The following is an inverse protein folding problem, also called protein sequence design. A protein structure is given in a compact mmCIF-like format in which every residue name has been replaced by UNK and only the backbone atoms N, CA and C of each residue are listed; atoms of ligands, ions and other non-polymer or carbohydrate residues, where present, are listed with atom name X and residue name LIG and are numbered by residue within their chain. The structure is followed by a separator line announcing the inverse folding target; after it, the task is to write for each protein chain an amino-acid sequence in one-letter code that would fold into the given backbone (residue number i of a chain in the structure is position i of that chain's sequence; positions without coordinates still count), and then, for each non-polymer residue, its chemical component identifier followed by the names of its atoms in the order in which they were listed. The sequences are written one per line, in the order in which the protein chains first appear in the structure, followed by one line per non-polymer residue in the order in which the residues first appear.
data_IF_271265812251
#
_entry.id   IF_271265812251
#
_cell.length_a   1.000
_cell.length_b   1.000
_cell.length_c   1.000
_cell.angle_alpha   90.00
_cell.angle_beta   90.00
_cell.angle_gamma   90.00
#
_symmetry.space_group_name_H-M   'P 1'
#
loop_
_entity.id
_entity.type
_entity.pdbx_description
1 polymer ?
#
# COMPACT_ATOMS: atom_id res chain seq x y z
N UNK A 1 -31.51 33.85 -32.39
CA UNK A 1 -31.11 34.60 -30.59
C UNK A 1 -30.77 36.04 -30.57
N UNK A 2 -31.45 36.32 -29.69
CA UNK A 2 -30.63 37.81 -28.81
C UNK A 2 -29.40 37.88 -28.43
N UNK A 3 -28.91 38.82 -28.77
CA UNK A 3 -27.33 39.13 -28.06
C UNK A 3 -27.31 38.50 -26.29
N UNK A 4 -28.73 39.16 -25.75
CA UNK A 4 -28.66 39.33 -24.49
C UNK A 4 -28.68 37.45 -23.97
N UNK A 5 -29.04 36.49 -24.78
CA UNK A 5 -28.93 34.94 -24.49
C UNK A 5 -27.64 34.48 -24.82
N UNK A 6 -26.72 35.15 -25.82
CA UNK A 6 -25.73 34.67 -26.00
C UNK A 6 -24.72 35.02 -24.85
N UNK A 7 -24.97 36.23 -24.66
CA UNK A 7 -23.94 36.65 -23.31
C UNK A 7 -24.12 36.09 -22.23
N UNK A 8 -25.34 35.48 -21.65
CA UNK A 8 -25.29 34.72 -20.48
C UNK A 8 -25.12 33.11 -20.80
N UNK A 9 -25.17 32.59 -21.64
CA UNK A 9 -24.74 31.02 -21.85
C UNK A 9 -23.06 31.41 -21.58
N UNK A 10 -22.38 31.88 -22.10
CA UNK A 10 -21.44 32.57 -22.33
C UNK A 10 -20.55 32.24 -20.79
N UNK A 11 -21.14 33.43 -19.92
CA UNK A 11 -21.07 33.17 -18.62
C UNK A 11 -21.17 32.44 -18.11
N UNK A 12 -22.27 31.29 -17.99
CA UNK A 12 -22.53 30.42 -17.48
C UNK A 12 -21.52 29.16 -17.79
N UNK A 13 -21.21 29.29 -19.37
CA UNK A 13 -19.73 28.28 -19.63
C UNK A 13 -18.59 28.85 -18.50
N UNK A 14 -18.14 30.57 -19.09
CA UNK A 14 -17.22 30.23 -18.27
C UNK A 14 -17.26 30.25 -16.38
N UNK A 15 -18.49 30.23 -15.92
CA UNK A 15 -18.16 29.48 -14.26
C UNK A 15 -18.28 28.29 -14.41
N UNK A 16 -18.78 26.87 -15.38
CA UNK A 16 -18.22 26.13 -15.19
C UNK A 16 -17.52 25.66 -15.49
N UNK A 17 -16.14 26.29 -16.14
CA UNK A 17 -14.94 26.14 -16.67
C UNK A 17 -13.87 26.43 -15.20
N UNK A 18 -14.39 27.08 -14.65
CA UNK A 18 -13.82 27.58 -13.23
C UNK A 18 -14.16 26.36 -12.04
N UNK A 19 -15.78 26.61 -12.15
CA UNK A 19 -15.92 25.99 -10.99
C UNK A 19 -15.52 24.28 -11.11
N UNK A 20 -14.86 24.05 -12.32
CA UNK A 20 -14.13 22.43 -12.52
C UNK A 20 -12.72 22.07 -12.02
N UNK A 21 -11.93 23.10 -11.57
CA UNK A 21 -10.48 22.95 -10.69
C UNK A 21 -11.21 22.89 -9.27
N UNK A 22 -12.27 23.54 -8.49
CA UNK A 22 -12.41 23.35 -6.86
C UNK A 22 -13.01 21.93 -6.86
N UNK A 23 -12.24 20.67 -6.93
CA UNK A 23 -12.83 19.70 -6.33
C UNK A 23 -11.79 18.75 -6.05
N UNK A 24 -10.45 18.96 -5.10
CA UNK A 24 -10.01 17.97 -4.25
C UNK A 24 -10.11 18.67 -2.99
N UNK A 25 -10.55 17.43 -2.52
CA UNK A 25 -10.87 17.23 -0.97
C UNK A 25 -9.40 17.68 -0.52
N UNK A 26 -8.82 17.78 0.21
CA UNK A 26 -8.08 17.59 1.80
C UNK A 26 -7.23 16.28 1.44
N UNK A 27 -6.69 15.58 0.26
CA UNK A 27 -6.04 14.15 0.23
C UNK A 27 -5.17 14.38 1.30
N UNK A 28 -5.17 14.25 2.57
CA UNK A 28 -3.78 14.12 3.60
C UNK A 28 -3.47 13.10 3.50
N UNK A 29 -1.66 13.00 3.25
CA UNK A 29 -0.60 12.20 2.87
C UNK A 29 -0.42 11.87 1.70
N UNK A 30 0.91 11.90 1.18
CA UNK A 30 1.49 11.90 -0.29
C UNK A 30 0.64 10.56 -0.86
N UNK A 31 0.03 10.28 -1.99
CA UNK A 31 -0.59 9.11 -2.67
C UNK A 31 0.88 8.54 -3.52
N UNK A 32 1.07 7.06 -3.62
CA UNK A 32 2.10 6.33 -4.24
C UNK A 32 1.15 5.96 -5.14
N UNK A 33 1.87 5.44 -6.32
CA UNK A 33 1.19 4.40 -7.49
C UNK A 33 1.90 3.41 -7.57
N UNK A 34 1.50 2.31 -7.89
CA UNK A 34 2.22 1.43 -8.34
C UNK A 34 2.42 0.96 -10.58
N UNK A 35 2.66 0.53 -10.64
CA UNK A 35 2.73 0.31 -12.47
C UNK A 35 1.22 0.01 -12.50
N UNK A 36 0.20 -0.06 -12.38
CA UNK A 36 -1.03 -0.16 -12.23
C UNK A 36 -1.39 1.10 -12.93
N UNK A 37 -1.09 2.35 -11.97
CA UNK A 37 -1.98 3.10 -11.49
C UNK A 37 -2.69 3.27 -10.43
N UNK A 38 -2.93 2.53 -9.69
CA UNK A 38 -3.63 2.58 -8.63
C UNK A 38 -3.10 3.14 -7.58
N UNK A 39 -3.38 3.83 -6.49
CA UNK A 39 -3.35 4.62 -5.66
C UNK A 39 -3.21 4.14 -4.73
N UNK A 40 -2.14 4.20 -3.13
CA UNK A 40 -1.74 3.95 -2.23
C UNK A 40 -1.16 4.61 -1.11
N UNK A 41 -1.59 4.56 -0.04
CA UNK A 41 -1.33 5.46 0.78
C UNK A 41 -0.55 4.91 1.94
N UNK A 42 0.81 5.51 1.90
CA UNK A 42 1.60 5.36 3.72
C UNK A 42 1.18 5.10 4.51
N UNK A 43 1.76 3.46 5.53
CA UNK A 43 0.97 3.57 6.58
C UNK A 43 2.55 3.63 7.66
N UNK A 44 3.54 2.54 7.10
CA UNK A 44 4.89 3.13 7.82
C UNK A 44 5.31 1.46 7.62
N UNK A 45 6.56 0.82 8.14
CA UNK A 45 7.40 -0.18 7.74
C UNK A 45 7.75 -1.46 8.81
N UNK A 46 8.10 -2.41 8.71
CA UNK A 46 8.42 -2.84 9.62
C UNK A 46 9.55 -4.03 8.81
N UNK A 47 10.50 -4.21 9.64
CA UNK A 47 11.84 -4.81 9.14
C UNK A 47 11.62 -6.80 8.84
N UNK A 48 12.10 -7.24 7.98
CA UNK A 48 12.53 -8.74 8.05
C UNK A 48 12.61 -9.33 9.21
N UNK A 49 13.68 -8.53 10.00
CA UNK A 49 14.11 -9.27 11.40
C UNK A 49 12.78 -8.28 12.40
N UNK A 50 12.30 -9.18 13.40
CA UNK A 50 11.30 -8.79 14.47
C UNK A 50 12.30 -8.42 15.84
N UNK A 51 11.78 -7.24 15.81
CA UNK A 51 12.17 -6.96 17.73
C UNK A 51 11.55 -8.43 18.49
N UNK A 52 10.54 -9.11 18.53
CA UNK A 52 10.02 -9.65 19.25
C UNK A 52 10.61 -10.82 19.06
N UNK A 53 11.23 -11.62 20.46
CA UNK A 53 12.11 -12.70 20.39
C UNK A 53 11.20 -14.21 19.62
N UNK A 54 9.83 -14.34 20.00
CA UNK A 54 8.93 -15.27 19.37
C UNK A 54 9.65 -15.75 18.50
N UNK A 55 9.63 -14.68 17.35
CA UNK A 55 9.85 -14.84 15.77
C UNK A 55 11.48 -14.61 15.55
N UNK A 56 11.98 -15.49 16.83
CA UNK A 56 13.58 -15.47 16.27
C UNK A 56 13.70 -17.07 16.18
N UNK A 57 14.46 -17.48 14.85
CA UNK A 57 14.65 -18.63 15.24
C UNK A 57 15.84 -19.58 16.29
N UNK A 58 15.75 -20.34 16.96
CA UNK A 58 16.38 -20.53 18.11
C UNK A 58 17.65 -20.99 17.57
N UNK A 59 18.87 -21.09 18.49
CA UNK A 59 20.06 -21.38 17.92
C UNK A 59 20.10 -23.41 18.74
N UNK A 60 20.74 -23.96 17.81
CA UNK A 60 21.11 -25.45 18.24
C UNK A 60 21.05 -25.88 19.77
N UNK A 61 21.87 -24.87 19.78
CA UNK A 61 21.40 -25.09 21.52
C UNK A 61 20.56 -24.76 22.74
N UNK A 62 20.00 -24.09 22.18
CA UNK A 62 18.73 -23.34 22.41
C UNK A 62 17.54 -24.80 22.21
N UNK A 63 17.76 -25.21 21.33
CA UNK A 63 16.70 -26.37 20.55
C UNK A 63 16.89 -27.72 21.36
N UNK A 64 18.00 -27.84 21.38
CA UNK A 64 18.32 -29.15 22.45
C UNK A 64 17.97 -29.23 23.56
N UNK A 65 18.15 -27.81 24.16
CA UNK A 65 17.39 -27.44 25.82
C UNK A 65 15.86 -27.19 25.48
N UNK A 66 15.26 -27.74 24.34
CA UNK A 66 13.64 -27.95 24.59
C UNK A 66 13.04 -26.64 23.79
N UNK A 67 13.53 -25.32 23.33
CA UNK A 67 13.03 -24.58 22.34
C UNK A 67 12.06 -24.90 21.50
N UNK A 68 11.03 -24.15 21.17
CA UNK A 68 10.14 -24.27 19.90
C UNK A 68 10.92 -23.84 19.25
N UNK A 69 10.38 -24.74 18.00
CA UNK A 69 10.99 -24.65 16.14
C UNK A 69 10.04 -24.12 15.14
N UNK A 70 8.64 -24.56 15.84
CA UNK A 70 7.01 -24.25 14.83
C UNK A 70 7.09 -22.47 15.48
N UNK A 71 7.68 -21.88 14.66
CA UNK A 71 7.85 -20.61 14.67
C UNK A 71 6.85 -20.32 13.41
N UNK A 72 5.22 -19.40 13.51
CA UNK A 72 4.48 -19.15 12.32
C UNK A 72 5.65 -18.34 11.03
N UNK A 73 5.19 -18.33 10.23
CA UNK A 73 5.31 -18.07 8.81
C UNK A 73 4.61 -16.70 8.89
N UNK A 74 5.02 -15.77 7.82
CA UNK A 74 4.12 -15.08 7.47
C UNK A 74 4.41 -14.35 6.16
N UNK A 75 3.67 -14.29 5.36
CA UNK A 75 3.73 -13.83 3.71
C UNK A 75 3.85 -11.88 4.23
N UNK A 76 4.52 -11.22 2.86
CA UNK A 76 4.55 -9.79 3.40
C UNK A 76 3.04 -9.12 3.48
N UNK A 77 1.69 -9.09 3.18
CA UNK A 77 1.31 -8.49 3.76
C UNK A 77 0.07 -9.30 5.15
N UNK A 78 1.01 -10.36 5.24
CA UNK A 78 0.45 -11.24 7.01
C UNK A 78 1.03 -10.34 7.95
N UNK A 79 2.80 -10.28 7.63
CA UNK A 79 3.10 -9.39 8.83
C UNK A 79 2.85 -7.77 8.66
N UNK A 80 2.46 -7.13 7.67
CA UNK A 80 1.67 -6.02 7.62
C UNK A 80 0.89 -6.41 8.30
N UNK A 81 -0.41 -7.21 8.60
CA UNK A 81 -1.20 -7.14 9.15
C UNK A 81 -1.09 -7.64 10.52
N UNK A 82 0.12 -8.30 11.04
CA UNK A 82 0.31 -8.72 12.05
C UNK A 82 0.76 -7.33 12.35
N UNK A 83 1.52 -6.59 12.43
CA UNK A 83 2.36 -5.46 12.84
C UNK A 83 0.93 -4.23 12.57
N UNK A 84 0.24 -3.52 11.69
CA UNK A 84 -0.29 -2.75 11.58
C UNK A 84 -1.61 -2.61 11.92
N UNK A 85 -1.92 -4.11 11.72
CA UNK A 85 -3.49 -4.28 12.41
C UNK A 85 -4.18 -5.12 11.16
N UNK A 86 -5.66 -5.30 11.22
CA UNK A 86 -6.40 -5.52 10.07
C UNK A 86 -7.20 -4.29 9.57
N UNK A 87 -7.02 -3.89 7.97
CA UNK A 87 -7.64 -2.85 7.38
C UNK A 87 -9.11 -3.12 7.63
N UNK A 88 -10.05 -2.13 7.70
CA UNK A 88 -11.30 -1.94 7.72
C UNK A 88 -11.96 -1.60 6.18
N UNK A 89 -13.25 -2.53 6.01
CA UNK A 89 -14.13 -2.39 4.98
C UNK A 89 -13.19 -3.51 3.74
N UNK A 90 -13.23 -2.37 1.99
CA UNK A 90 -12.38 -3.49 1.28
C UNK A 90 -11.18 -2.82 0.91
N UNK A 91 -10.63 -2.28 1.80
CA UNK A 91 -9.03 -1.74 1.84
C UNK A 91 -8.34 -3.17 1.80
N UNK A 92 -6.66 -2.99 1.04
CA UNK A 92 -5.81 -3.76 1.20
C UNK A 92 -4.74 -3.13 1.21
N UNK A 93 -3.92 -3.76 1.98
CA UNK A 93 -2.14 -3.66 2.45
C UNK A 93 -2.04 -4.03 0.94
N UNK A 94 -0.20 -3.49 0.36
CA UNK A 94 0.68 -3.50 -0.64
C UNK A 94 2.07 -2.88 0.17
N UNK A 95 2.59 -3.67 -0.13
CA UNK A 95 4.39 -3.69 0.18
C UNK A 95 5.15 -3.14 -0.70
N UNK A 96 6.39 -2.21 -0.35
CA UNK A 96 7.38 -2.19 -1.25
C UNK A 96 8.49 -2.34 -0.56
N UNK A 97 9.98 -2.87 -1.55
CA UNK A 97 11.27 -3.27 -1.20
C UNK A 97 12.26 -2.33 -1.45
N UNK A 98 11.42 -0.37 -2.04
CA UNK A 98 12.80 0.07 -2.68
C UNK A 98 13.63 -0.13 -1.26
N UNK A 99 14.90 0.15 -1.94
CA UNK A 99 16.13 0.56 -1.39
C UNK A 99 16.32 2.18 -0.99
N UNK A 100 15.47 2.29 0.31
CA UNK A 100 15.76 3.65 0.59
C UNK A 100 16.99 4.45 1.54
N UNK A 101 18.15 3.02 1.48
CA UNK A 101 18.99 3.73 2.29
C UNK A 101 20.09 4.43 0.71
N UNK A 102 19.81 4.53 -0.60
CA UNK A 102 19.99 5.50 -1.67
C UNK A 102 19.80 7.15 -1.51
N UNK A 103 18.44 6.90 -0.70
CA UNK A 103 17.72 7.88 -0.82
C UNK A 103 18.07 8.81 0.75
N UNK A 104 17.97 7.80 1.80
CA UNK A 104 18.15 8.71 3.24
C UNK A 104 19.62 9.30 2.77
N UNK A 105 20.74 8.78 2.46
CA UNK A 105 22.14 9.17 2.40
C UNK A 105 22.04 10.59 1.82
N UNK A 106 21.29 11.03 0.84
CA UNK A 106 21.51 12.28 0.29
C UNK A 106 20.56 13.10 0.65
N UNK A 107 19.51 13.30 1.55
CA UNK A 107 17.98 14.06 1.82
C UNK A 107 17.38 14.26 0.50
N UNK A 108 17.58 13.80 -0.59
CA UNK A 108 16.79 13.64 -1.53
C UNK A 108 15.75 12.72 -1.77
N UNK A 109 15.12 12.86 -0.98
CA UNK A 109 14.01 11.19 -0.77
C UNK A 109 12.77 12.33 -1.98
N UNK A 110 13.05 11.85 -3.44
CA UNK A 110 12.03 12.86 -4.13
C UNK A 110 11.22 11.64 -4.37
N UNK A 111 10.21 11.63 -3.27
CA UNK A 111 8.83 10.99 -3.20
C UNK A 111 8.28 10.57 -4.42
N UNK A 112 8.10 11.22 -5.15
CA UNK A 112 7.61 10.81 -6.76
C UNK A 112 8.33 9.48 -7.59
N UNK A 113 9.77 9.55 -7.67
CA UNK A 113 9.75 8.06 -7.54
C UNK A 113 9.76 7.13 -6.71
N UNK A 114 9.18 6.86 -6.08
CA UNK A 114 8.87 5.76 -4.50
C UNK A 114 7.36 5.28 -5.19
N UNK A 115 7.73 3.75 -5.46
CA UNK A 115 6.52 2.88 -6.85
C UNK A 115 6.34 2.09 -5.50
N UNK A 116 4.99 1.54 -6.20
CA UNK A 116 4.48 0.23 -5.18
C UNK A 116 4.98 -1.11 -5.60
N UNK A 117 5.91 -1.11 -5.65
CA UNK A 117 6.40 -2.74 -6.46
C UNK A 117 5.49 -4.32 -5.97
N UNK A 118 5.23 -3.95 -4.97
CA UNK A 118 4.29 -4.96 -4.48
C UNK A 118 5.31 -6.80 -4.03
N UNK A 119 7.04 -6.38 -3.59
CA UNK A 119 7.86 -7.02 -3.81
C UNK A 119 7.96 -6.87 -1.85
N UNK A 120 7.86 -7.98 -1.41
CA UNK A 120 8.30 -8.28 0.16
C UNK A 120 9.78 -9.03 0.48
N UNK A 121 10.70 -8.72 1.40
CA UNK A 121 11.69 -9.19 2.08
C UNK A 121 11.54 -10.20 2.42
N UNK A 122 12.08 -11.46 2.34
CA UNK A 122 11.80 -12.87 2.77
C UNK A 122 13.10 -13.11 3.00
N UNK A 123 13.04 -13.72 4.32
CA UNK A 123 14.07 -14.89 4.84
C UNK A 123 13.63 -16.88 4.28
N UNK A 124 14.55 -17.18 3.54
CA UNK A 124 13.92 -18.52 3.43
C UNK A 124 14.87 -19.81 4.01
N UNK A 125 13.85 -20.69 4.76
CA UNK A 125 14.85 -21.37 5.43
C UNK A 125 15.45 -22.45 4.46
N UNK A 126 17.17 -22.51 4.72
CA UNK A 126 17.72 -23.89 3.54
C UNK A 126 18.08 -24.67 5.32
N UNK A 127 18.46 -25.57 4.57
CA UNK A 127 18.57 -26.83 5.34
C UNK A 127 20.12 -26.38 5.56
N UNK A 128 19.84 -27.71 6.96
CA UNK A 128 21.67 -27.13 7.82
C UNK A 128 23.12 -27.89 7.02
N UNK A 129 24.07 -26.88 6.76
CA UNK A 129 25.55 -27.14 6.57
C UNK A 129 26.04 -27.27 7.78
N UNK A 130 26.65 -27.98 8.31
CA UNK A 130 27.65 -28.26 9.48
C UNK A 130 27.06 -27.22 10.43
N UNK A 131 25.72 -27.40 11.01
CA UNK A 131 25.04 -26.67 12.21
C UNK A 131 24.48 -25.42 11.47
N UNK A 132 25.06 -24.62 10.29
CA UNK A 132 23.98 -23.97 10.05
C UNK A 132 23.23 -24.05 8.77
N UNK A 133 22.50 -22.96 9.02
CA UNK A 133 21.40 -22.80 8.23
C UNK A 133 21.91 -22.08 7.04
N UNK A 134 21.83 -22.63 5.60
CA UNK A 134 22.20 -21.94 4.77
C UNK A 134 21.01 -21.14 3.47
N UNK A 135 20.37 -21.11 4.21
CA UNK A 135 19.25 -20.60 3.30
C UNK A 135 19.63 -19.27 3.29
N UNK A 136 18.39 -18.41 1.98
CA UNK A 136 19.05 -17.02 1.50
C UNK A 136 17.67 -16.31 1.94
N UNK A 137 18.07 -14.99 1.83
CA UNK A 137 17.13 -13.34 1.80
C UNK A 137 17.03 -13.13 0.32
N UNK A 138 15.34 -13.34 -0.13
CA UNK A 138 15.41 -12.82 -1.56
C UNK A 138 14.16 -11.61 -1.61
N UNK A 139 13.91 -11.14 -2.67
CA UNK A 139 13.05 -10.48 -2.83
C UNK A 139 11.67 -10.92 -3.98
N UNK A 140 10.30 -10.78 -3.29
CA UNK A 140 9.17 -11.86 -4.59
C UNK A 140 8.12 -10.75 -4.33
N UNK A 141 7.42 -11.09 -5.08
CA UNK A 141 5.90 -10.81 -5.03
C UNK A 141 4.83 -12.26 -5.24
N UNK A 142 5.50 -12.90 -5.60
CA UNK A 142 4.82 -14.23 -6.26
C UNK A 142 4.88 -15.37 -4.82
N UNK A 143 5.79 -15.13 -4.21
CA UNK A 143 6.01 -16.05 -2.97
C UNK A 143 4.56 -16.85 -2.03
N UNK A 144 4.38 -17.71 -2.28
CA UNK A 144 3.06 -18.58 -1.68
C UNK A 144 3.69 -19.69 -0.82
N UNK A 145 3.39 -19.22 0.78
CA UNK A 145 3.48 -19.80 1.51
C UNK A 145 3.44 -21.13 1.98
N UNK A 146 4.63 -22.17 1.57
CA UNK A 146 4.54 -23.28 1.14
C UNK A 146 4.00 -23.78 2.58
N UNK A 147 4.07 -23.88 3.59
CA UNK A 147 4.23 -24.26 5.17
C UNK A 147 3.49 -23.53 6.06
N UNK A 148 3.19 -23.72 7.35
CA UNK A 148 2.74 -23.32 8.34
C UNK A 148 3.59 -22.54 9.20
N UNK A 149 4.57 -23.36 9.09
CA UNK A 149 6.10 -22.96 10.12
C UNK A 149 6.75 -22.91 9.64
N UNK A 150 8.44 -21.81 10.22
CA UNK A 150 9.58 -21.99 9.55
C UNK A 150 10.65 -22.70 9.96
N UNK A 151 10.44 -24.03 9.69
CA UNK A 151 10.88 -24.81 10.33
C UNK A 151 11.49 -26.07 9.03
N UNK A 152 11.05 -25.85 7.82
CA UNK A 152 11.78 -26.78 6.84
C UNK A 152 12.15 -26.35 5.55
N UNK A 153 13.00 -26.37 4.66
CA UNK A 153 14.02 -26.45 3.52
C UNK A 153 12.65 -25.77 2.68
N UNK A 154 12.98 -24.64 2.49
CA UNK A 154 12.00 -23.93 1.36
C UNK A 154 10.92 -23.38 2.12
N UNK A 155 10.75 -22.93 3.38
CA UNK A 155 9.86 -22.25 4.05
C UNK A 155 10.49 -21.05 4.42
N UNK A 156 9.42 -20.26 4.29
CA UNK A 156 10.20 -18.40 4.09
C UNK A 156 9.01 -17.59 4.78
N UNK A 157 9.25 -16.39 5.34
CA UNK A 157 8.92 -15.81 5.99
C UNK A 157 9.40 -14.27 5.66
N UNK A 158 8.53 -13.30 5.72
CA UNK A 158 9.13 -11.72 6.08
C UNK A 158 9.17 -11.15 7.23
N UNK A 159 8.71 -11.91 8.28
CA UNK A 159 8.92 -12.16 9.66
C UNK A 159 9.42 -12.64 10.49
N UNK A 160 10.98 -12.41 10.45
CA UNK A 160 11.40 -13.61 11.42
C UNK A 160 13.26 -13.39 11.41
N UNK A 161 13.76 -13.33 12.55
CA UNK A 161 15.07 -13.16 12.86
C UNK A 161 15.22 -14.29 12.90
N UNK A 162 16.42 -14.92 11.46
CA UNK A 162 17.17 -15.86 11.51
C UNK A 162 18.94 -15.67 11.23
N UNK A 163 18.78 -14.99 10.06
CA UNK A 163 20.31 -14.75 9.45
C UNK A 163 20.32 -13.33 8.88
N UNK A 164 19.13 -12.37 8.37
CA UNK A 164 19.17 -11.15 8.04
C UNK A 164 19.22 -10.38 9.16
N UNK A 165 20.27 -9.13 9.18
CA UNK A 165 20.61 -8.15 9.90
C UNK A 165 19.42 -6.88 10.46
N UNK A 166 19.35 -7.12 11.62
CA UNK A 166 18.38 -6.08 12.09
C UNK A 166 18.43 -4.51 10.86
N UNK A 167 17.41 -4.04 10.62
CA UNK A 167 17.80 -2.52 9.87
C UNK A 167 18.03 -2.92 8.28
N UNK A 168 17.96 -4.11 7.92
CA UNK A 168 18.98 -4.06 6.72
C UNK A 168 17.84 -3.89 5.53
N UNK A 169 16.90 -5.25 5.76
CA UNK A 169 15.70 -5.49 4.95
C UNK A 169 14.48 -5.08 5.35
N UNK A 170 14.16 -3.76 5.00
CA UNK A 170 12.88 -3.14 5.22
C UNK A 170 11.68 -3.27 4.14
N UNK A 171 10.30 -3.43 4.75
CA UNK A 171 8.90 -3.54 3.99
C UNK A 171 8.46 -2.19 4.21
N UNK A 172 8.19 -1.54 3.08
CA UNK A 172 7.62 -0.19 3.65
C UNK A 172 5.89 -1.14 3.20
N UNK A 173 5.16 -0.91 3.90
CA UNK A 173 3.91 -1.00 3.64
C UNK A 173 2.91 0.17 3.66
N UNK A 174 1.74 -0.07 2.41
CA UNK A 174 0.79 1.02 2.02
C UNK A 174 -0.52 0.23 2.20
N UNK A 175 -1.82 1.10 2.17
CA UNK A 175 -3.05 0.72 2.31
C UNK A 175 -3.40 1.27 0.79
N UNK A 176 -4.55 0.71 0.28
CA UNK A 176 -5.04 1.03 -1.14
C UNK A 176 -6.16 2.17 -0.44
N UNK A 177 -6.16 3.11 -1.05
CA UNK A 177 -7.50 4.14 -1.42
C UNK A 177 -8.43 4.39 -1.96
N UNK A 178 -9.72 3.64 -1.04
CA UNK A 178 -10.96 3.65 -1.58
C UNK A 178 -11.25 5.43 -1.53
N UNK A 179 -11.08 6.17 -2.55
CA UNK A 179 -12.13 7.44 -2.89
C UNK A 179 -13.15 6.56 -3.05
N UNK A 180 -14.00 6.50 -1.83
CA UNK A 180 -15.62 6.48 -2.34
C UNK A 180 -15.57 8.12 -2.96
N UNK A 181 -15.31 8.21 -3.99
CA UNK A 181 -15.84 10.12 -4.92
C UNK A 181 -17.19 9.90 -5.01
N UNK A 182 -17.57 10.49 -3.68
CA UNK A 182 -19.08 11.12 -4.01
C UNK A 182 -19.45 11.33 -5.85
N UNK A 183 -20.61 10.54 -6.22
CA UNK A 183 -20.71 10.95 -7.57
C UNK A 183 -20.27 12.19 -7.83
N UNK A 184 -20.35 12.61 -8.78
CA UNK A 184 -19.96 13.88 -9.00
C UNK A 184 -21.20 14.69 -8.40
N UNK A 185 -21.24 15.68 -7.98
CA UNK A 185 -22.34 16.48 -7.49
C UNK A 185 -22.40 17.66 -8.65
N UNK A 186 -21.80 17.66 -9.32
CA UNK A 186 -21.68 18.33 -10.65
C UNK A 186 -22.65 17.41 -11.73
N UNK A 187 -22.93 16.02 -11.47
CA UNK A 187 -23.78 15.72 -12.39
C UNK A 187 -25.31 15.81 -11.93
N UNK A 188 -25.50 15.84 -10.20
CA UNK A 188 -26.99 16.20 -9.74
C UNK A 188 -26.77 18.08 -9.51
N UNK A 189 -25.64 18.80 -9.74
CA UNK A 189 -26.14 19.98 -10.30
C UNK A 189 -26.12 20.46 -11.98
N UNK A 190 -26.03 19.86 -12.62
CA UNK A 190 -26.16 19.44 -14.08
C UNK A 190 -27.48 19.21 -14.58
N UNK A 191 -28.23 18.23 -13.96
CA UNK A 191 -29.21 17.50 -13.99
C UNK A 191 -30.71 18.79 -13.16
N UNK A 192 -30.18 19.34 -11.87
CA UNK A 192 -31.02 20.02 -11.60
C UNK A 192 -31.45 21.54 -12.50
N UNK A 193 -30.01 21.77 -13.14
CA UNK A 193 -29.84 23.34 -14.00
C UNK A 193 -30.47 23.09 -15.31
N UNK A 194 -30.93 21.62 -15.83
CA UNK A 194 -31.36 21.08 -17.11
C UNK A 194 -33.20 20.99 -16.51
N UNK A 195 -33.47 20.65 -15.46
CA UNK A 195 -34.65 20.64 -14.91
C UNK A 195 -35.32 22.19 -14.80
N UNK A 196 -34.55 22.97 -14.35
CA UNK A 196 -34.82 24.44 -14.05
C UNK A 196 -35.17 24.77 -15.62
N UNK A 197 -34.33 24.45 -16.28
CA UNK A 197 -34.61 25.50 -17.89
C UNK A 197 -35.68 24.37 -18.64
N UNK A 198 -36.29 23.05 -18.35
CA UNK A 198 -37.20 22.87 -18.93
C UNK A 198 -38.19 23.16 -18.00
N UNK A 199 -38.63 23.38 -16.70
CA UNK A 199 -39.13 23.79 -15.87
C UNK A 199 -39.74 25.44 -16.34
N UNK A 200 -38.97 26.55 -17.32
CA UNK A 200 -39.13 27.31 -17.62
C UNK A 200 -39.94 27.23 -18.83
N UNK A 201 -39.72 26.50 -19.88
CA UNK A 201 -40.58 26.29 -21.00
C UNK A 201 -41.94 26.29 -20.80
N UNK A 202 -42.41 25.79 -19.32
CA UNK A 202 -43.77 24.96 -19.29
C UNK A 202 -44.68 26.62 -18.70
N UNK A 203 -44.12 27.46 -17.83
CA UNK A 203 -44.58 28.87 -17.76
C UNK A 203 -45.12 30.09 -19.00
N UNK A 204 -44.42 29.39 -20.29
CA UNK A 204 -44.78 30.21 -21.44
C UNK A 204 -45.99 29.77 -22.32
N UNK A 205 -46.73 29.07 -22.07
CA UNK A 205 -47.82 28.54 -22.31
C UNK A 205 -48.90 28.73 -21.42
#
# INVERSE_FOLDING_TARGET
MSSKIINVVLVCLFTLCVAGKANAGLIVGDLYADDAGVQWEYVGSYDLVPSEIEYKLPTDVEIVNGANTEIANFNGIEAATHTFGALTGDQKYAISTNDIAIYDLFDFLDISEYTVNHEAWYDIYGGTVNGVNVGVVSKDESYVEPNDFYNVDGAFSAYIGDRAIAGANINYVFKSVTTSVPEPSTLAIFALALAGLTARRFKNK
#
